data_IF_742693946143
#
_entry.id   IF_742693946143
#
_cell.length_a   1.000
_cell.length_b   1.000
_cell.length_c   1.000
_cell.angle_alpha   90.00
_cell.angle_beta   90.00
_cell.angle_gamma   90.00
#
_symmetry.space_group_name_H-M   'P 1'
#
loop_
_entity.id
_entity.type
_entity.pdbx_description
1 polymer ?
#
# COMPACT_ATOMS: atom_id res chain seq x y z
N UNK A 1 6.71 -7.85 -47.24
CA UNK A 1 7.00 -7.18 -48.66
C UNK A 1 8.71 -7.13 -48.14
N UNK A 2 9.44 -8.50 -48.43
CA UNK A 2 10.63 -8.30 -48.64
C UNK A 2 11.61 -7.62 -49.54
N UNK A 3 11.85 -6.22 -49.33
CA UNK A 3 12.31 -5.64 -50.14
C UNK A 3 13.77 -5.13 -49.31
N UNK A 4 14.88 -4.79 -49.79
CA UNK A 4 16.22 -4.18 -49.85
C UNK A 4 16.10 -2.80 -49.69
N UNK A 5 15.15 -2.01 -49.48
CA UNK A 5 14.77 -1.00 -49.64
C UNK A 5 14.08 -0.41 -48.72
N UNK A 6 14.16 0.64 -47.87
CA UNK A 6 12.76 1.16 -47.04
C UNK A 6 11.76 1.50 -47.94
N UNK A 7 10.61 0.54 -47.95
CA UNK A 7 9.16 0.95 -48.80
C UNK A 7 8.07 2.57 -48.50
N UNK A 8 9.20 2.55 -46.81
CA UNK A 8 8.05 3.72 -46.50
C UNK A 8 8.55 4.78 -46.43
N UNK A 9 10.13 5.29 -46.94
CA UNK A 9 10.29 6.72 -46.38
C UNK A 9 9.90 8.07 -47.21
N UNK A 10 9.89 8.50 -45.64
CA UNK A 10 9.18 10.21 -45.80
C UNK A 10 7.47 9.83 -46.18
N UNK A 11 7.01 8.41 -45.61
CA UNK A 11 5.74 8.03 -46.15
C UNK A 11 5.04 8.45 -44.63
N UNK A 12 3.56 8.99 -44.54
CA UNK A 12 3.05 9.55 -43.05
C UNK A 12 1.39 8.94 -43.54
N UNK A 13 1.23 7.98 -42.32
CA UNK A 13 0.15 7.23 -42.33
C UNK A 13 -0.79 7.80 -41.19
N UNK A 14 -0.90 8.89 -40.83
CA UNK A 14 -1.51 9.44 -40.08
C UNK A 14 -2.88 8.96 -39.77
N UNK A 15 -3.60 8.91 -39.15
CA UNK A 15 -4.82 8.40 -38.65
C UNK A 15 -5.14 6.91 -39.28
N UNK A 16 -4.16 6.10 -39.83
CA UNK A 16 -4.60 5.04 -40.66
C UNK A 16 -5.00 3.83 -39.86
N UNK A 17 -5.89 3.25 -40.73
CA UNK A 17 -6.52 2.03 -40.36
C UNK A 17 -5.49 0.68 -40.50
N UNK A 18 -4.55 0.03 -39.86
CA UNK A 18 -4.34 -1.75 -40.42
C UNK A 18 -4.94 -2.75 -39.69
N UNK A 19 -6.15 -2.91 -40.86
CA UNK A 19 -7.23 -3.96 -40.31
C UNK A 19 -6.84 -5.20 -41.48
N UNK A 20 -7.01 -6.23 -40.50
CA UNK A 20 -6.60 -7.56 -40.52
C UNK A 20 -5.16 -7.55 -41.96
N UNK A 21 -4.51 -7.13 -41.67
CA UNK A 21 -2.98 -7.32 -42.32
C UNK A 21 -2.16 -8.05 -41.93
N UNK A 22 -1.37 -8.69 -42.54
CA UNK A 22 -0.11 -9.45 -42.35
C UNK A 22 1.10 -8.61 -43.05
N UNK A 23 1.40 -8.07 -41.46
CA UNK A 23 2.91 -7.05 -41.61
C UNK A 23 4.07 -8.11 -40.73
N UNK A 24 4.10 -9.40 -41.29
CA UNK A 24 5.33 -9.89 -40.15
C UNK A 24 6.56 -9.50 -40.79
N UNK A 25 8.06 -8.93 -40.16
CA UNK A 25 8.95 -8.88 -40.53
C UNK A 25 8.93 -7.24 -41.26
N UNK A 26 7.70 -6.44 -41.22
CA UNK A 26 7.59 -4.93 -41.86
C UNK A 26 8.89 -4.15 -40.94
N UNK A 27 9.47 -3.37 -42.06
CA UNK A 27 10.27 -2.22 -41.63
C UNK A 27 9.84 -0.96 -41.57
N UNK A 28 9.59 0.01 -40.79
CA UNK A 28 8.96 0.93 -40.54
C UNK A 28 10.52 2.00 -40.36
N UNK A 29 11.13 3.14 -40.97
CA UNK A 29 11.88 3.92 -40.69
C UNK A 29 11.68 5.26 -41.23
N UNK A 30 11.50 6.28 -39.99
CA UNK A 30 11.04 7.70 -40.17
C UNK A 30 9.61 7.76 -40.54
N UNK A 31 8.53 6.93 -40.08
CA UNK A 31 7.92 7.04 -40.34
C UNK A 31 6.55 7.40 -39.37
N UNK A 32 5.54 8.75 -39.75
CA UNK A 32 4.42 9.59 -39.17
C UNK A 32 3.53 8.88 -39.08
N UNK A 33 3.14 7.80 -38.17
CA UNK A 33 2.21 6.95 -37.75
C UNK A 33 1.03 7.59 -36.80
N UNK A 34 1.08 8.54 -36.34
CA UNK A 34 0.25 9.24 -35.44
C UNK A 34 -0.75 8.83 -35.12
N UNK A 35 -2.10 8.85 -34.80
CA UNK A 35 -3.52 7.70 -34.32
C UNK A 35 -3.72 7.10 -34.99
N UNK A 36 -2.95 6.08 -35.58
CA UNK A 36 -2.98 4.99 -36.81
C UNK A 36 -3.97 3.53 -35.46
N UNK A 37 -4.69 3.68 -36.15
CA UNK A 37 -5.00 1.83 -35.41
C UNK A 37 -4.60 0.79 -36.31
N UNK A 38 -4.34 -0.43 -35.23
CA UNK A 38 -3.79 -1.93 -36.02
C UNK A 38 -4.59 -2.78 -35.19
N UNK A 39 -5.62 -3.64 -36.15
CA UNK A 39 -5.85 -5.35 -35.90
C UNK A 39 -5.24 -5.90 -36.75
N UNK A 40 -3.56 -6.16 -36.63
CA UNK A 40 -2.33 -6.68 -37.57
C UNK A 40 -2.04 -7.88 -36.73
N UNK A 41 -1.18 -8.58 -37.84
CA UNK A 41 0.22 -9.62 -37.68
C UNK A 41 1.35 -8.66 -37.74
N UNK A 42 1.88 -8.03 -36.52
CA UNK A 42 3.60 -7.41 -36.80
C UNK A 42 4.72 -7.99 -36.00
N UNK A 43 4.27 -9.35 -36.26
CA UNK A 43 5.80 -10.63 -35.49
C UNK A 43 7.21 -10.06 -36.35
N UNK A 44 8.07 -9.64 -35.70
CA UNK A 44 9.40 -9.46 -36.08
C UNK A 44 9.44 -8.13 -36.84
N UNK A 45 8.36 -7.07 -36.61
CA UNK A 45 8.71 -5.82 -37.27
C UNK A 45 9.48 -5.07 -36.98
N UNK A 46 10.38 -3.65 -37.48
CA UNK A 46 11.00 -3.19 -36.97
C UNK A 46 10.45 -1.80 -37.13
N UNK A 47 10.77 -0.73 -36.20
CA UNK A 47 10.42 0.37 -35.88
C UNK A 47 11.52 1.16 -35.29
N UNK A 48 12.43 2.13 -36.11
CA UNK A 48 13.19 3.19 -35.99
C UNK A 48 12.38 4.83 -36.29
N UNK A 49 12.83 5.41 -35.64
CA UNK A 49 12.79 7.20 -35.44
C UNK A 49 11.17 7.32 -36.08
N UNK A 50 10.27 6.34 -35.50
CA UNK A 50 8.69 6.43 -35.65
C UNK A 50 7.70 7.49 -34.89
N UNK A 51 6.55 7.91 -35.19
CA UNK A 51 6.11 9.07 -34.46
C UNK A 51 4.49 7.32 -34.50
N UNK A 52 4.40 7.44 -33.33
CA UNK A 52 3.20 6.34 -32.39
C UNK A 52 2.63 6.83 -31.67
N UNK A 53 1.91 8.23 -31.44
CA UNK A 53 1.56 8.73 -30.64
C UNK A 53 0.12 8.95 -30.74
N UNK A 54 -0.64 8.39 -29.81
CA UNK A 54 -1.78 8.40 -29.78
C UNK A 54 -2.54 7.13 -31.00
N UNK A 55 -1.62 5.91 -31.00
CA UNK A 55 -2.10 4.61 -31.68
C UNK A 55 -2.59 4.02 -30.57
N UNK A 56 -3.71 3.50 -31.62
CA UNK A 56 -4.52 2.18 -31.19
C UNK A 56 -4.38 0.83 -31.58
N UNK A 57 -3.51 -0.32 -30.65
CA UNK A 57 -3.19 -1.69 -31.21
C UNK A 57 -4.27 -2.67 -30.53
N UNK A 58 -5.22 -2.98 -31.46
CA UNK A 58 -6.30 -3.78 -30.91
C UNK A 58 -6.40 -5.53 -31.47
N UNK A 59 -6.04 -6.50 -30.49
CA UNK A 59 -5.68 -7.65 -30.88
C UNK A 59 -4.49 -7.74 -32.25
N UNK A 60 -3.19 -7.21 -31.79
CA UNK A 60 -2.04 -7.30 -32.46
C UNK A 60 -1.47 -8.19 -31.77
N UNK A 61 -0.38 -8.81 -33.17
CA UNK A 61 0.61 -9.75 -32.43
C UNK A 61 1.75 -9.55 -32.62
N UNK A 62 2.84 -8.10 -32.15
CA UNK A 62 3.90 -7.88 -31.59
C UNK A 62 5.38 -9.05 -31.65
N UNK A 63 5.19 -9.83 -31.42
CA UNK A 63 6.22 -10.79 -30.88
C UNK A 63 7.41 -10.47 -30.90
N UNK A 64 8.35 -10.52 -30.91
CA UNK A 64 10.01 -10.37 -31.48
C UNK A 64 10.08 -8.94 -32.47
N UNK A 65 9.41 -7.79 -32.08
CA UNK A 65 9.40 -6.58 -32.76
C UNK A 65 10.13 -5.84 -31.99
N UNK A 66 10.96 -5.14 -32.61
CA UNK A 66 12.42 -3.92 -32.08
C UNK A 66 11.68 -2.15 -32.30
N UNK A 67 11.74 -2.19 -31.37
CA UNK A 67 11.53 -0.43 -31.18
C UNK A 67 12.42 0.40 -31.04
N UNK A 68 12.82 1.50 -31.33
CA UNK A 68 14.02 2.38 -31.75
C UNK A 68 13.73 3.67 -31.78
N UNK A 69 13.83 4.57 -30.50
CA UNK A 69 13.59 5.57 -31.15
C UNK A 69 12.11 6.06 -31.40
N UNK A 70 11.16 5.90 -30.88
CA UNK A 70 9.85 5.93 -30.85
C UNK A 70 9.49 6.67 -30.18
N UNK A 71 8.12 7.63 -30.54
CA UNK A 71 6.90 8.30 -29.30
C UNK A 71 5.88 7.34 -29.11
N UNK A 72 5.84 6.48 -28.31
CA UNK A 72 4.39 6.27 -27.74
C UNK A 72 3.19 6.68 -26.60
N UNK A 73 3.70 8.03 -26.92
CA UNK A 73 2.47 9.26 -26.08
C UNK A 73 1.47 8.83 -26.42
N UNK A 74 0.63 8.46 -25.71
CA UNK A 74 -1.01 8.30 -25.36
C UNK A 74 -1.64 7.07 -26.40
N UNK A 75 -0.16 6.57 -26.55
CA UNK A 75 -1.09 4.70 -27.60
C UNK A 75 -1.54 3.76 -26.43
N UNK A 76 -2.57 3.34 -26.80
CA UNK A 76 -3.23 2.25 -25.97
C UNK A 76 -3.00 0.93 -26.92
N UNK A 77 -3.11 -0.50 -26.28
CA UNK A 77 -2.84 -1.54 -26.21
C UNK A 77 -3.70 -2.52 -25.97
N UNK A 78 -5.00 -3.23 -26.47
CA UNK A 78 -5.34 -4.33 -25.87
C UNK A 78 -5.10 -5.70 -26.74
N UNK A 79 -5.09 -6.83 -25.79
CA UNK A 79 -4.68 -8.15 -26.22
C UNK A 79 -4.13 -7.98 -27.53
N UNK A 80 -2.92 -7.67 -26.60
CA UNK A 80 -1.97 -7.72 -27.74
C UNK A 80 -0.39 -8.67 -27.35
N UNK A 81 0.11 -9.53 -28.23
CA UNK A 81 1.40 -10.50 -27.59
C UNK A 81 2.63 -9.54 -27.79
N UNK A 82 3.43 -9.27 -27.17
CA UNK A 82 4.86 -8.32 -26.81
C UNK A 82 5.77 -9.11 -26.16
N UNK A 83 5.48 -10.72 -26.24
CA UNK A 83 6.70 -12.07 -25.73
C UNK A 83 7.65 -11.48 -26.63
N UNK A 84 8.53 -11.43 -25.77
CA UNK A 84 10.25 -10.87 -26.13
C UNK A 84 10.35 -9.50 -27.43
N UNK A 85 9.55 -9.21 -26.88
CA UNK A 85 9.75 -7.06 -27.58
C UNK A 85 11.12 -6.96 -26.58
N UNK A 86 12.08 -6.21 -27.22
CA UNK A 86 12.85 -5.00 -26.86
C UNK A 86 12.56 -3.35 -27.47
N UNK A 87 12.54 -2.77 -26.29
CA UNK A 87 11.93 -1.61 -26.78
C UNK A 87 13.22 -0.55 -26.36
N UNK A 88 13.99 0.58 -26.96
CA UNK A 88 14.80 0.97 -26.66
C UNK A 88 14.88 2.86 -27.22
N UNK A 89 15.20 3.84 -25.75
CA UNK A 89 15.18 4.89 -26.13
C UNK A 89 13.50 5.68 -26.60
N UNK A 90 12.59 5.09 -25.71
CA UNK A 90 11.31 5.31 -25.28
C UNK A 90 11.09 6.32 -24.66
N UNK A 91 10.05 7.18 -25.03
CA UNK A 91 9.02 7.87 -24.36
C UNK A 91 7.99 6.83 -23.80
N UNK A 92 7.58 6.85 -22.81
CA UNK A 92 6.54 6.03 -21.98
C UNK A 92 5.66 6.91 -20.66
N UNK A 93 5.99 8.33 -20.94
CA UNK A 93 5.30 9.39 -20.20
C UNK A 93 3.65 8.79 -20.25
N UNK A 94 2.94 8.77 -18.89
CA UNK A 94 1.70 8.34 -19.16
C UNK A 94 1.11 7.45 -19.79
N UNK A 95 2.07 6.00 -20.11
CA UNK A 95 1.50 4.84 -20.19
C UNK A 95 1.25 4.02 -18.68
N UNK A 96 -0.52 3.46 -18.89
CA UNK A 96 -0.62 2.17 -17.93
C UNK A 96 -0.25 0.76 -18.31
N UNK A 97 0.23 -0.29 -17.53
CA UNK A 97 0.20 -1.43 -18.00
C UNK A 97 -1.07 -2.28 -16.80
N UNK A 98 -2.02 -2.77 -17.36
CA UNK A 98 -3.29 -3.17 -16.61
C UNK A 98 -3.43 -4.95 -17.04
N UNK A 99 -3.73 -5.82 -16.35
CA UNK A 99 -3.77 -7.27 -16.10
C UNK A 99 -2.95 -7.61 -17.38
N UNK A 100 -1.43 -7.33 -17.66
CA UNK A 100 -0.68 -7.71 -18.08
C UNK A 100 0.15 -9.12 -17.44
N UNK A 101 0.52 -10.16 -18.21
CA UNK A 101 1.70 -11.13 -18.01
C UNK A 101 3.48 -10.64 -18.06
N UNK A 102 3.73 -10.11 -16.64
CA UNK A 102 5.09 -9.45 -16.88
C UNK A 102 6.47 -10.42 -16.42
N UNK A 103 5.35 -11.57 -16.59
CA UNK A 103 6.83 -12.38 -16.22
C UNK A 103 7.76 -12.11 -17.50
N UNK A 104 9.24 -11.88 -16.96
CA UNK A 104 10.93 -11.74 -17.14
C UNK A 104 10.80 -10.22 -18.06
N UNK A 105 9.77 -9.56 -17.65
CA UNK A 105 9.58 -7.95 -17.95
C UNK A 105 10.98 -7.06 -17.09
N UNK A 106 11.51 -6.35 -18.20
CA UNK A 106 12.60 -5.22 -17.05
C UNK A 106 12.13 -4.19 -16.99
N UNK A 107 12.75 -3.41 -16.45
CA UNK A 107 12.61 -1.95 -16.60
C UNK A 107 14.43 -1.73 -16.34
N UNK A 108 15.02 -1.17 -17.19
CA UNK A 108 16.11 -0.45 -17.27
C UNK A 108 17.14 -1.39 -16.51
N UNK A 109 17.02 -2.74 -16.75
CA UNK A 109 17.13 -3.95 -16.50
C UNK A 109 16.80 -4.92 -15.17
N UNK A 110 16.57 -4.03 -14.51
CA UNK A 110 15.38 -4.79 -13.50
C UNK A 110 14.30 -5.39 -13.96
N UNK A 111 14.24 -6.60 -13.01
CA UNK A 111 13.06 -7.38 -13.19
C UNK A 111 11.56 -6.73 -12.95
N UNK A 112 10.62 -6.58 -13.36
CA UNK A 112 9.81 -5.82 -12.73
C UNK A 112 9.16 -6.50 -11.36
N UNK A 113 8.82 -8.26 -11.89
CA UNK A 113 8.32 -8.90 -10.17
C UNK A 113 8.96 -8.16 -9.23
N UNK A 114 10.96 -8.12 -8.91
CA UNK A 114 11.22 -7.41 -7.91
C UNK A 114 10.82 -6.46 -7.06
N UNK A 115 10.37 -5.66 -8.74
CA UNK A 115 9.93 -4.03 -8.07
C UNK A 115 8.80 -3.86 -7.18
N UNK A 116 8.06 -5.44 -7.62
CA UNK A 116 7.04 -4.98 -6.74
C UNK A 116 6.90 -5.94 -5.48
N UNK A 117 7.81 -6.66 -5.64
CA UNK A 117 8.37 -7.32 -4.31
C UNK A 117 9.17 -6.36 -3.24
N UNK A 118 9.40 -5.38 -3.65
CA UNK A 118 10.90 -4.43 -3.27
C UNK A 118 9.38 -3.38 -2.67
N UNK A 119 8.13 -3.27 -3.59
CA UNK A 119 7.56 -2.09 -3.13
C UNK A 119 6.51 -2.90 -1.37
N UNK A 120 6.23 -4.46 -1.83
CA UNK A 120 5.30 -4.83 -1.15
C UNK A 120 6.37 -5.18 0.47
N UNK A 121 7.23 -5.91 -0.05
CA UNK A 121 8.26 -5.48 1.32
C UNK A 121 8.42 -4.02 2.05
N UNK A 122 8.40 -3.33 1.68
CA UNK A 122 8.76 -1.68 2.01
C UNK A 122 7.17 -1.44 2.76
N UNK A 123 5.92 -1.64 2.55
CA UNK A 123 5.01 -1.21 2.88
C UNK A 123 4.95 -2.51 4.03
N UNK A 124 5.06 -3.81 4.01
CA UNK A 124 5.02 -4.72 4.96
C UNK A 124 5.50 -3.90 6.23
N UNK A 125 6.77 -3.58 6.04
CA UNK A 125 7.88 -3.15 7.24
C UNK A 125 7.11 -1.92 7.43
N UNK A 126 6.47 -0.67 7.46
CA UNK A 126 5.70 -0.26 7.98
C UNK A 126 4.68 -0.55 8.85
N UNK A 127 4.09 -0.97 8.14
CA UNK A 127 2.93 -2.52 9.58
C UNK A 127 3.48 -2.59 10.08
N UNK A 128 4.47 -3.67 10.40
CA UNK A 128 5.23 -4.34 11.14
C UNK A 128 5.43 -2.90 12.25
N UNK A 129 6.48 -2.49 11.60
CA UNK A 129 6.64 -1.01 12.68
C UNK A 129 5.84 -0.41 13.53
N UNK A 130 4.66 -0.23 12.76
CA UNK A 130 3.28 0.08 13.67
C UNK A 130 3.00 -0.41 14.50
N UNK A 131 2.66 -1.80 14.42
CA UNK A 131 2.12 -3.00 14.98
C UNK A 131 3.21 -2.93 16.38
N UNK A 132 4.49 -3.52 16.05
CA UNK A 132 5.64 -3.47 17.01
C UNK A 132 5.10 -1.98 18.22
N UNK A 133 4.74 -0.57 17.81
CA UNK A 133 4.70 0.35 18.56
C UNK A 133 3.16 -0.22 19.57
N UNK A 134 2.55 -0.25 18.75
CA UNK A 134 1.18 -0.29 19.38
C UNK A 134 0.86 -1.62 20.87
N UNK A 135 1.83 -2.86 20.12
CA UNK A 135 2.75 -3.67 21.26
C UNK A 135 3.27 -3.47 22.39
N UNK A 136 3.93 -2.32 22.75
CA UNK A 136 5.12 -1.35 23.25
C UNK A 136 4.37 -0.69 24.03
N UNK A 137 2.94 -0.09 23.38
CA UNK A 137 1.97 0.88 24.32
C UNK A 137 1.26 -0.14 25.14
N UNK A 138 0.95 -1.65 24.26
CA UNK A 138 0.00 -2.37 25.21
C UNK A 138 0.94 -2.72 26.62
N UNK A 139 1.88 -3.12 25.89
CA UNK A 139 3.16 -3.56 27.61
C UNK A 139 3.34 -2.28 28.50
N UNK A 140 3.64 -1.20 28.13
CA UNK A 140 3.70 -0.13 28.92
C UNK A 140 2.55 0.02 29.68
N UNK A 141 1.37 0.39 29.47
CA UNK A 141 0.42 0.85 30.33
C UNK A 141 -0.05 -0.30 30.87
N UNK A 142 0.04 -1.90 30.81
CA UNK A 142 -0.29 -2.91 32.01
C UNK A 142 0.91 -2.60 32.39
N UNK A 143 2.17 -2.90 32.33
CA UNK A 143 3.24 -2.72 33.66
C UNK A 143 2.78 -1.14 34.26
N UNK A 144 2.16 -0.45 33.99
CA UNK A 144 1.73 1.01 34.36
C UNK A 144 1.19 0.32 35.55
N UNK A 145 -0.31 0.08 35.47
CA UNK A 145 -1.64 -0.36 36.23
C UNK A 145 -1.21 -1.46 36.99
N UNK A 146 -0.22 -2.57 36.49
CA UNK A 146 -0.05 -3.45 37.89
C UNK A 146 1.68 -2.50 38.87
N UNK A 147 2.16 -1.53 38.33
CA UNK A 147 3.05 -0.96 39.21
C UNK A 147 1.72 -0.20 40.94
N UNK A 148 0.68 0.07 40.06
CA UNK A 148 -0.07 0.78 41.36
C UNK A 148 -0.66 0.33 42.38
N UNK A 149 -0.93 0.86 43.68
CA UNK A 149 -1.56 0.43 44.74
C UNK A 149 -2.81 0.49 43.88
N UNK A 150 -3.91 -0.15 45.27
CA UNK A 150 -5.39 0.49 44.49
C UNK A 150 -5.27 1.64 45.06
N UNK A 151 -5.00 2.42 46.38
CA UNK A 151 -5.11 3.77 46.52
C UNK A 151 -4.33 4.96 45.50
N UNK A 152 -3.18 4.16 44.73
CA UNK A 152 -2.65 5.33 43.72
C UNK A 152 -3.64 5.15 42.36
N UNK A 153 -3.97 3.70 41.69
CA UNK A 153 -4.75 3.30 41.13
C UNK A 153 -6.26 4.44 41.10
N UNK A 154 -6.73 4.65 42.17
CA UNK A 154 -7.67 5.73 42.61
C UNK A 154 -7.49 6.99 42.76
N UNK A 155 -6.74 7.54 43.16
CA UNK A 155 -6.06 8.95 43.38
C UNK A 155 -6.32 9.57 42.32
N UNK A 156 -6.85 10.74 42.46
CA UNK A 156 -7.02 12.27 41.73
C UNK A 156 -6.86 13.12 42.03
N UNK A 157 -6.44 13.67 40.67
CA UNK A 157 -5.41 15.18 40.57
C UNK A 157 -6.62 15.92 40.70
N UNK A 158 -6.87 17.09 41.69
CA UNK A 158 -8.09 18.06 41.64
C UNK A 158 -7.64 18.96 40.59
N UNK A 159 -7.94 19.23 39.35
CA UNK A 159 -7.76 19.57 38.23
C UNK A 159 -9.19 19.97 37.50
N UNK A 160 -9.64 20.81 36.88
CA UNK A 160 -10.45 20.93 35.90
C UNK A 160 -10.47 19.64 34.77
N UNK A 161 -11.25 19.14 34.42
CA UNK A 161 -11.30 18.13 33.37
C UNK A 161 -10.42 17.20 33.44
N UNK A 162 -9.95 16.39 34.22
CA UNK A 162 -8.93 15.63 34.29
C UNK A 162 -9.59 13.96 34.22
N UNK A 163 -9.23 13.28 33.62
CA UNK A 163 -9.08 12.08 33.67
C UNK A 163 -9.25 10.91 34.93
N UNK A 164 -9.24 10.69 35.78
CA UNK A 164 -8.57 9.37 36.45
C UNK A 164 -8.09 8.20 35.76
N UNK A 165 -7.49 7.26 36.53
CA UNK A 165 -6.32 6.62 35.83
C UNK A 165 -7.47 5.33 35.24
N UNK A 166 -8.63 5.13 35.85
CA UNK A 166 -9.52 4.34 35.31
C UNK A 166 -10.21 4.18 34.18
N UNK A 167 -11.03 6.10 34.07
CA UNK A 167 -11.32 6.16 32.71
C UNK A 167 -10.42 6.41 31.69
N UNK A 168 -9.01 6.80 31.59
CA UNK A 168 -8.18 6.31 31.13
C UNK A 168 -7.97 4.99 30.74
N UNK A 169 -8.17 3.89 31.17
CA UNK A 169 -7.77 2.20 30.83
C UNK A 169 -9.59 2.36 30.46
N UNK A 170 -10.57 2.57 30.96
CA UNK A 170 -11.57 2.25 30.36
C UNK A 170 -11.46 2.74 28.43
N UNK A 171 -11.07 4.23 28.29
CA UNK A 171 -10.92 4.75 26.84
C UNK A 171 -9.79 3.64 26.60
N UNK A 172 -8.94 3.19 27.18
CA UNK A 172 -7.77 2.10 25.78
C UNK A 172 -8.16 1.04 26.25
N UNK A 173 -9.25 -0.02 26.77
CA UNK A 173 -9.74 -0.89 27.00
C UNK A 173 -10.89 -0.83 25.53
N UNK A 174 -11.33 0.55 25.74
CA UNK A 174 -12.59 0.40 24.46
C UNK A 174 -12.24 0.57 22.99
N UNK A 175 -10.96 1.33 22.93
CA UNK A 175 -10.43 1.60 21.67
C UNK A 175 -9.60 0.47 21.27
N UNK A 176 -8.96 -0.36 22.00
CA UNK A 176 -8.28 -2.03 21.59
C UNK A 176 -9.27 -2.75 20.84
N UNK A 177 -10.87 -3.14 21.92
CA UNK A 177 -11.74 -3.78 21.42
C UNK A 177 -12.29 -2.80 20.65
N UNK A 178 -13.07 -2.09 20.01
CA UNK A 178 -13.26 -1.32 18.93
C UNK A 178 -12.22 -1.08 17.73
N UNK A 179 -11.35 -1.36 17.66
CA UNK A 179 -10.37 -0.83 16.95
C UNK A 179 -10.30 -2.79 16.19
N UNK A 180 -10.04 -3.08 17.28
CA UNK A 180 -9.99 -5.08 16.92
C UNK A 180 -10.92 -5.41 16.07
N UNK A 181 -12.20 -4.96 16.22
CA UNK A 181 -13.52 -5.25 15.60
C UNK A 181 -13.33 -4.68 14.18
N UNK A 182 -12.85 -3.07 14.23
CA UNK A 182 -13.04 -2.52 12.64
C UNK A 182 -12.00 -3.28 11.86
N UNK A 183 -10.85 -3.76 12.70
CA UNK A 183 -9.64 -4.22 11.54
C UNK A 183 -10.53 -5.73 11.34
N UNK A 184 -11.45 -6.20 11.38
CA UNK A 184 -11.76 -7.47 11.38
C UNK A 184 -12.52 -7.02 10.40
N UNK A 185 -13.56 -6.47 10.50
CA UNK A 185 -14.47 -5.73 9.61
C UNK A 185 -14.11 -4.73 8.56
N UNK A 186 -12.97 -4.57 8.18
CA UNK A 186 -12.40 -3.84 7.11
C UNK A 186 -12.27 -2.46 7.14
N UNK A 187 -13.77 -1.53 8.51
CA UNK A 187 -13.97 -0.46 8.64
C UNK A 187 -14.52 -0.25 9.70
N UNK A 188 -14.42 1.05 10.06
CA UNK A 188 -15.00 0.99 11.40
C UNK A 188 -16.19 0.63 11.82
N UNK A 189 -16.39 0.08 12.92
CA UNK A 189 -17.74 -1.05 13.53
C UNK A 189 -18.07 -0.67 14.98
N UNK A 190 -17.92 0.61 15.07
CA UNK A 190 -18.65 1.24 16.29
C UNK A 190 -17.63 1.25 17.68
N UNK A 191 -18.62 1.95 18.38
CA UNK A 191 -17.92 1.68 19.86
C UNK A 191 -18.37 0.48 20.94
N UNK A 192 -17.29 -0.25 21.56
CA UNK A 192 -17.19 -0.66 22.16
C UNK A 192 -16.19 -1.52 23.47
N UNK A 193 -16.75 -1.36 24.78
CA UNK A 193 -15.52 -1.59 25.69
C UNK A 193 -16.41 -2.41 27.34
N UNK A 194 -15.64 -3.58 27.35
CA UNK A 194 -15.82 -4.45 28.37
C UNK A 194 -15.28 -4.49 29.34
N UNK A 195 -15.20 -2.82 30.19
CA UNK A 195 -14.33 -2.91 31.53
C UNK A 195 -15.79 -1.99 31.49
N UNK A 196 -16.48 -2.67 32.77
CA UNK A 196 -17.89 -2.37 33.52
C UNK A 196 -17.17 -0.97 35.17
N UNK A 197 -16.34 -1.09 35.72
CA UNK A 197 -15.61 -0.27 36.61
C UNK A 197 -14.07 0.31 36.17
N UNK A 198 -14.03 1.76 36.46
CA UNK A 198 -13.27 2.72 36.61
C UNK A 198 -12.42 2.27 37.85
N UNK A 199 -13.06 2.01 38.80
CA UNK A 199 -12.79 2.33 40.27
C UNK A 199 -11.71 0.63 40.53
N UNK A 200 -12.03 -0.53 39.59
CA UNK A 200 -11.28 -1.66 39.85
C UNK A 200 -10.22 -2.22 39.14
N UNK A 201 -8.85 -2.19 39.68
CA UNK A 201 -7.75 -2.02 39.05
C UNK A 201 -7.46 -3.40 38.79
N UNK A 202 -8.13 -4.75 39.14
CA UNK A 202 -7.98 -6.06 39.24
C UNK A 202 -8.64 -6.45 37.85
N UNK A 203 -9.83 -5.67 37.74
CA UNK A 203 -10.30 -6.05 36.57
C UNK A 203 -9.90 -5.07 35.66
N UNK A 204 -9.46 -3.74 35.36
CA UNK A 204 -8.23 -3.01 34.34
C UNK A 204 -7.48 -3.48 34.11
N UNK A 205 -6.62 -4.41 34.78
CA UNK A 205 -5.73 -5.53 34.42
C UNK A 205 -6.07 -6.44 33.63
N UNK A 206 -6.90 -7.25 34.15
CA UNK A 206 -7.92 -8.43 33.61
C UNK A 206 -7.79 -7.62 31.88
N UNK A 207 -8.80 -6.65 31.70
CA UNK A 207 -9.13 -6.43 30.40
C UNK A 207 -8.06 -5.48 29.66
N UNK A 208 -7.51 -4.74 30.16
CA UNK A 208 -5.87 -4.31 29.18
C UNK A 208 -5.58 -5.80 28.42
N UNK A 209 -5.57 -6.87 29.59
CA UNK A 209 -5.08 -8.24 29.12
C UNK A 209 -5.64 -8.81 28.01
N UNK A 210 -6.34 -8.83 28.22
CA UNK A 210 -7.75 -9.64 27.38
C UNK A 210 -7.86 -8.82 25.65
N UNK A 211 -7.85 -7.13 26.15
CA UNK A 211 -8.70 -6.73 24.92
C UNK A 211 -6.70 -6.83 23.82
N UNK A 212 -5.86 -7.24 24.71
CA UNK A 212 -4.37 -7.49 24.12
C UNK A 212 -4.51 -8.75 23.04
N UNK A 213 -5.14 -9.62 23.33
CA UNK A 213 -4.82 -10.30 22.87
C UNK A 213 -5.95 -10.93 22.05
N UNK A 214 -7.10 -10.16 22.02
CA UNK A 214 -8.13 -9.81 20.98
C UNK A 214 -7.59 -8.96 19.62
N UNK A 215 -6.60 -8.24 20.20
CA UNK A 215 -6.13 -7.50 18.95
C UNK A 215 -5.35 -8.43 18.35
N UNK A 216 -3.93 -8.98 18.94
CA UNK A 216 -3.17 -9.89 18.17
C UNK A 216 -3.99 -11.51 17.55
N UNK A 217 -5.01 -11.43 17.78
CA UNK A 217 -6.14 -12.65 16.93
C UNK A 217 -6.53 -12.08 15.75
N UNK A 218 -6.87 -10.20 16.34
CA UNK A 218 -7.55 -9.89 14.81
C UNK A 218 -6.47 -9.68 14.01
N UNK A 219 -5.64 -8.54 14.11
CA UNK A 219 -4.51 -8.89 13.25
C UNK A 219 -3.71 -10.29 12.67
N UNK A 220 -3.61 -11.25 13.21
CA UNK A 220 -3.14 -12.46 12.25
C UNK A 220 -4.46 -13.32 11.68
N UNK A 221 -5.78 -12.89 11.63
CA UNK A 221 -6.21 -13.24 10.90
C UNK A 221 -6.80 -12.21 9.36
N UNK A 222 -5.74 -11.29 9.06
CA UNK A 222 -6.48 -10.55 7.88
C UNK A 222 -5.48 -10.99 7.16
N UNK A 223 -6.01 -11.78 6.04
CA UNK A 223 -4.49 -11.54 5.14
C UNK A 223 -4.99 -10.53 3.77
N UNK A 224 -6.02 -9.76 3.77
CA UNK A 224 -6.18 -8.65 2.75
C UNK A 224 -5.65 -6.87 3.45
N UNK A 225 -4.83 -6.38 3.48
CA UNK A 225 -4.57 -5.50 4.04
C UNK A 225 -4.96 -4.27 3.42
N UNK A 226 -5.86 -3.77 3.74
CA UNK A 226 -6.57 -2.18 2.27
C UNK A 226 -5.69 -1.19 3.35
N UNK A 227 -5.74 0.09 2.52
CA UNK A 227 -5.52 1.23 3.40
C UNK A 227 -6.14 1.62 4.56
N UNK A 228 -7.40 1.30 4.64
CA UNK A 228 -8.54 1.52 5.73
C UNK A 228 -7.68 0.79 6.93
N UNK A 229 -7.21 -0.55 7.01
CA UNK A 229 -6.80 -1.13 8.27
C UNK A 229 -6.14 -0.48 8.15
N UNK A 230 -4.76 -0.18 7.54
CA UNK A 230 -3.60 0.82 7.81
C UNK A 230 -3.95 1.91 8.43
N UNK A 231 -5.47 2.91 8.19
CA UNK A 231 -5.72 4.20 8.85
C UNK A 231 -5.74 3.39 10.25
N UNK A 232 -6.68 2.84 10.29
CA UNK A 232 -7.15 2.19 11.62
C UNK A 232 -5.74 1.71 12.66
N UNK A 233 -5.22 1.35 12.28
CA UNK A 233 -4.24 0.81 12.89
C UNK A 233 -3.05 1.82 13.38
N UNK A 234 -2.96 3.02 12.58
CA UNK A 234 -2.64 4.16 12.80
C UNK A 234 -3.11 5.17 13.93
N UNK A 235 -4.59 5.06 13.82
CA UNK A 235 -5.55 5.75 14.55
C UNK A 235 -5.39 5.04 16.05
N UNK A 236 -5.33 3.84 16.06
CA UNK A 236 -5.23 3.14 17.52
C UNK A 236 -3.87 3.16 18.04
N UNK A 237 -2.81 3.33 17.26
CA UNK A 237 -0.96 3.68 17.64
C UNK A 237 -1.24 5.42 18.20
N UNK A 238 -1.85 6.06 17.73
CA UNK A 238 -2.18 7.64 18.10
C UNK A 238 -3.24 8.02 19.67
N UNK A 239 -4.16 6.87 19.21
CA UNK A 239 -4.90 6.57 20.98
C UNK A 239 -3.90 6.02 21.63
N UNK A 240 -3.45 5.50 21.74
CA UNK A 240 -2.61 4.58 22.69
C UNK A 240 -1.57 5.85 23.20
N UNK A 241 -0.78 6.32 22.24
CA UNK A 241 0.37 6.98 22.94
C UNK A 241 -0.66 8.24 23.50
N UNK A 242 -1.18 9.00 22.82
CA UNK A 242 -2.15 9.67 23.70
C UNK A 242 -2.38 9.89 24.97
N UNK A 243 -2.98 8.63 25.04
CA UNK A 243 -3.63 8.13 26.44
C UNK A 243 -2.28 7.72 27.40
N UNK A 244 -1.20 7.10 27.18
CA UNK A 244 -0.21 6.80 27.69
C UNK A 244 0.81 7.94 28.34
N UNK A 245 0.71 8.91 27.42
CA UNK A 245 1.41 10.22 27.87
C UNK A 245 0.74 11.14 28.54
N UNK A 246 -0.78 11.27 28.82
CA UNK A 246 -1.47 11.61 29.66
C UNK A 246 -1.30 10.91 31.17
N UNK A 247 -1.51 9.49 31.24
CA UNK A 247 -1.49 8.84 32.26
C UNK A 247 -0.30 8.48 32.87
N UNK A 248 1.10 8.85 32.00
CA UNK A 248 2.67 9.94 32.71
C UNK A 248 2.48 10.47 33.58
N UNK A 249 2.34 12.19 33.28
CA UNK A 249 2.22 13.03 33.64
C UNK A 249 1.00 12.74 35.13
N UNK A 250 -0.31 12.19 34.77
CA UNK A 250 -1.06 12.32 35.85
C UNK A 250 -0.28 11.58 37.21
N UNK A 251 0.46 10.18 36.81
CA UNK A 251 0.86 10.04 38.05
C UNK A 251 2.36 10.45 38.10
N UNK A 252 3.35 11.28 37.60
CA UNK A 252 3.87 12.26 37.99
C UNK A 252 3.50 12.97 38.69
N UNK A 253 2.55 13.58 38.92
CA UNK A 253 1.86 14.91 39.32
C UNK A 253 1.08 14.13 40.45
N UNK A 254 0.58 13.05 41.00
CA UNK A 254 0.75 12.39 42.10
C UNK A 254 1.61 11.80 42.96
N UNK A 255 3.03 12.16 41.95
CA UNK A 255 4.20 11.80 43.18
C UNK A 255 4.90 10.02 42.57
N UNK A 256 3.90 9.40 42.07
CA UNK A 256 4.18 8.02 42.06
C UNK A 256 5.78 7.19 41.21
N UNK A 257 6.45 6.91 41.13
CA UNK A 257 7.44 5.89 40.47
C UNK A 257 6.66 5.35 39.07
N UNK A 258 7.49 5.57 37.74
CA UNK A 258 7.17 4.96 36.81
C UNK A 258 8.19 3.42 36.47
N UNK A 259 7.25 2.62 36.07
CA UNK A 259 8.26 1.34 35.94
C UNK A 259 9.07 1.68 34.07
N UNK A 260 10.22 0.90 34.26
CA UNK A 260 11.13 0.85 33.61
C UNK A 260 10.92 0.75 32.04
N UNK A 261 9.86 -0.11 31.81
CA UNK A 261 8.99 -0.27 30.58
C UNK A 261 8.58 1.28 29.62
N UNK A 262 8.33 2.30 30.52
CA UNK A 262 7.93 3.31 30.07
C UNK A 262 9.14 4.30 29.74
N UNK A 263 9.58 4.12 29.05
CA UNK A 263 10.25 4.83 27.18
C UNK A 263 10.52 6.44 27.44
N UNK A 264 9.75 7.10 28.32
CA UNK A 264 9.74 8.36 28.24
C UNK A 264 9.34 8.91 29.56
N UNK A 265 9.88 8.33 30.96
CA UNK A 265 9.82 8.52 32.21
C UNK A 265 11.04 8.59 32.51
#
# INVERSE_FOLDING_TARGET
MSESHNPFQDTKFKDFEFSKSDMTGAKFNAVDLTGSSYWAVLKNAQFTDCDLESCVFNDVNLASSCYENINLSHASFHNINMSSVSFSCLNLANTEVNDANLEGMKINGVLVTDLFEAYEKKASSMREMVLNNIRARFSSVLDVVNSLTPESYTAYLNVAKNKSVGDHIWCIVGARESYSQSLIEGQWAGFSCSLDSTENPTEAVEKLTASAAVFEKAISGIEDWTGEREALLLSLLEHEATHEGQLIRHLLALGESLPASVKWA
#
